data_IF_209509532219
#
_entry.id   IF_209509532219
#
_cell.length_a   1.000
_cell.length_b   1.000
_cell.length_c   1.000
_cell.angle_alpha   90.00
_cell.angle_beta   90.00
_cell.angle_gamma   90.00
#
_symmetry.space_group_name_H-M   'P 1'
#
loop_
_entity.id
_entity.type
_entity.pdbx_description
1 polymer ?
#
# COMPACT_ATOMS: atom_id res chain seq x y z
N UNK A 1 -68.17 46.22 58.94
CA UNK A 1 -68.21 46.81 57.34
C UNK A 1 -66.95 46.87 57.02
N UNK A 2 -67.01 46.18 55.66
CA UNK A 2 -65.98 46.49 54.45
C UNK A 2 -64.37 46.16 54.52
N UNK A 3 -63.80 45.27 53.85
CA UNK A 3 -62.47 45.34 53.22
C UNK A 3 -61.47 44.79 54.19
N UNK A 4 -60.69 44.01 53.55
CA UNK A 4 -60.30 43.43 52.10
C UNK A 4 -59.44 41.81 51.97
N UNK A 5 -59.23 41.69 50.90
CA UNK A 5 -58.83 40.56 50.13
C UNK A 5 -57.63 39.34 50.22
N UNK A 6 -57.69 38.38 49.61
CA UNK A 6 -56.86 37.50 49.15
C UNK A 6 -57.12 36.35 49.77
N UNK A 7 -56.62 35.27 48.28
CA UNK A 7 -55.90 35.00 46.88
C UNK A 7 -56.61 34.14 46.33
N UNK A 8 -56.81 33.65 45.24
CA UNK A 8 -57.60 33.57 43.99
C UNK A 8 -56.49 32.11 43.71
N UNK A 9 -57.61 30.83 43.34
CA UNK A 9 -57.35 29.62 42.74
C UNK A 9 -57.81 29.82 41.10
N UNK A 10 -56.31 29.55 40.15
CA UNK A 10 -56.20 29.05 39.10
C UNK A 10 -55.95 27.86 38.91
N UNK A 11 -57.16 27.16 37.64
CA UNK A 11 -57.00 25.80 37.71
C UNK A 11 -56.22 26.04 35.75
N UNK A 12 -55.14 25.49 36.19
CA UNK A 12 -54.58 25.54 34.64
C UNK A 12 -55.13 24.13 34.30
N UNK A 13 -55.99 23.84 32.79
CA UNK A 13 -56.02 22.84 32.27
C UNK A 13 -54.87 22.55 31.05
N UNK A 14 -53.98 21.21 31.75
CA UNK A 14 -53.22 21.08 30.84
C UNK A 14 -53.53 20.19 29.80
N UNK A 15 -53.94 20.57 28.37
CA UNK A 15 -54.39 19.75 27.36
C UNK A 15 -52.65 18.96 26.71
N UNK A 16 -52.60 17.54 27.37
CA UNK A 16 -51.58 16.79 26.98
C UNK A 16 -51.93 16.27 25.14
N UNK A 17 -51.79 16.80 24.47
CA UNK A 17 -51.42 16.49 23.07
C UNK A 17 -50.13 15.21 23.05
N UNK A 18 -50.83 14.23 22.79
CA UNK A 18 -49.62 12.77 22.78
C UNK A 18 -49.84 13.03 21.32
N UNK A 19 -48.62 13.49 20.60
CA UNK A 19 -48.04 13.09 19.37
C UNK A 19 -47.77 11.27 19.63
N UNK A 20 -48.24 10.82 19.24
CA UNK A 20 -47.94 9.29 18.92
C UNK A 20 -46.92 9.40 17.90
N UNK A 21 -45.49 8.62 17.62
CA UNK A 21 -44.83 8.62 16.46
C UNK A 21 -45.32 7.54 15.72
N UNK A 22 -46.00 7.95 14.30
CA UNK A 22 -46.50 7.22 12.97
C UNK A 22 -45.07 6.58 12.85
N UNK A 23 -45.27 5.37 13.53
CA UNK A 23 -44.50 4.05 12.89
C UNK A 23 -45.08 3.84 11.28
N UNK A 24 -44.10 4.39 10.08
CA UNK A 24 -45.05 4.02 9.18
C UNK A 24 -44.16 2.99 9.02
N UNK A 25 -46.16 1.88 8.61
CA UNK A 25 -45.77 0.63 8.69
C UNK A 25 -45.21 -0.02 7.08
N UNK A 26 -44.31 -0.66 7.15
CA UNK A 26 -43.81 -0.89 5.90
C UNK A 26 -44.34 -1.80 4.90
N UNK A 27 -44.87 -1.26 3.45
CA UNK A 27 -45.88 -1.99 2.93
C UNK A 27 -44.91 -3.33 2.40
N UNK A 28 -45.31 -4.21 2.56
CA UNK A 28 -45.18 -5.84 2.30
C UNK A 28 -46.10 -6.21 1.34
N UNK A 29 -46.99 -5.41 1.17
CA UNK A 29 -48.28 -6.07 0.35
C UNK A 29 -47.89 -6.02 -1.17
N UNK A 30 -47.38 -4.79 -1.78
CA UNK A 30 -46.89 -4.75 -3.56
C UNK A 30 -45.14 -5.08 -2.99
N UNK A 31 -44.88 -5.56 -4.53
CA UNK A 31 -43.00 -5.78 -4.74
C UNK A 31 -42.49 -4.46 -4.41
N UNK A 32 -43.00 -3.45 -4.78
CA UNK A 32 -42.47 -2.16 -4.33
C UNK A 32 -41.85 -1.95 -3.19
N UNK A 33 -43.17 -2.03 -2.41
CA UNK A 33 -43.04 -2.24 -0.96
C UNK A 33 -41.85 -3.65 0.18
N UNK A 34 -41.86 -4.31 -0.75
CA UNK A 34 -40.96 -5.24 -0.15
C UNK A 34 -39.71 -5.20 -0.79
N UNK A 35 -39.48 -4.09 -2.02
CA UNK A 35 -37.94 -3.33 -2.18
C UNK A 35 -37.35 -2.81 -1.19
N UNK A 36 -38.44 -1.80 -1.06
CA UNK A 36 -38.26 -0.93 0.45
C UNK A 36 -37.98 -1.14 1.63
N UNK A 37 -39.00 -2.30 1.89
CA UNK A 37 -38.03 -2.98 2.73
C UNK A 37 -37.03 -4.05 3.01
N UNK A 38 -36.75 -4.38 1.95
CA UNK A 38 -35.05 -4.99 1.78
C UNK A 38 -34.43 -3.94 1.80
N UNK A 39 -34.26 -3.07 1.05
CA UNK A 39 -33.30 -2.04 1.46
C UNK A 39 -33.21 -1.40 2.81
N UNK A 40 -34.48 -1.46 3.36
CA UNK A 40 -34.73 -0.68 4.66
C UNK A 40 -34.05 -1.72 5.41
N UNK A 41 -33.96 -3.21 5.28
CA UNK A 41 -33.22 -4.07 6.47
C UNK A 41 -31.90 -4.56 5.76
N UNK A 42 -31.16 -4.37 4.83
CA UNK A 42 -30.17 -4.01 4.19
C UNK A 42 -29.00 -2.84 4.80
N UNK A 43 -29.20 -1.82 4.83
CA UNK A 43 -28.75 -0.83 4.82
C UNK A 43 -29.25 0.39 6.16
N UNK A 44 -30.25 -0.27 6.60
CA UNK A 44 -30.49 0.50 8.22
C UNK A 44 -30.29 -0.32 9.22
N UNK A 45 -30.58 -1.73 8.75
CA UNK A 45 -30.73 -2.49 9.89
C UNK A 45 -29.37 -3.71 9.79
N UNK A 46 -28.70 -3.54 8.66
CA UNK A 46 -27.20 -4.69 8.40
C UNK A 46 -27.43 -5.95 8.44
N UNK A 47 -29.14 -6.12 7.60
CA UNK A 47 -29.93 -7.40 8.36
C UNK A 47 -29.86 -8.20 7.17
N UNK A 48 -29.23 -8.51 6.48
CA UNK A 48 -28.79 -9.29 4.85
C UNK A 48 -29.62 -10.59 4.82
N UNK A 49 -29.69 -11.63 5.73
CA UNK A 49 -30.54 -12.69 5.99
C UNK A 49 -32.37 -11.76 5.68
N UNK A 50 -32.39 -10.95 6.32
CA UNK A 50 -34.04 -10.40 6.25
C UNK A 50 -34.72 -10.06 5.01
N UNK A 51 -33.39 -8.96 4.23
CA UNK A 51 -33.22 -8.15 3.21
C UNK A 51 -33.61 -9.41 1.99
N UNK A 52 -32.84 -10.28 2.15
CA UNK A 52 -33.01 -11.62 1.04
C UNK A 52 -34.54 -12.08 1.16
N UNK A 53 -35.22 -12.35 2.32
CA UNK A 53 -36.25 -12.92 2.54
C UNK A 53 -37.92 -11.99 1.88
N UNK A 54 -36.99 -10.62 2.22
CA UNK A 54 -38.43 -9.48 1.28
C UNK A 54 -37.83 -9.74 -0.37
N UNK A 55 -37.17 -10.08 -0.44
CA UNK A 55 -36.60 -9.99 -2.13
C UNK A 55 -37.28 -11.09 -2.50
N UNK A 56 -37.26 -12.16 -1.86
CA UNK A 56 -37.91 -13.62 -2.84
C UNK A 56 -39.46 -13.19 -2.60
N UNK A 57 -40.36 -12.76 -1.55
CA UNK A 57 -41.33 -12.56 -1.99
C UNK A 57 -41.84 -11.52 -2.54
N UNK A 58 -40.68 -10.74 -3.58
CA UNK A 58 -41.13 -9.54 -3.85
C UNK A 58 -41.19 -10.38 -5.30
N UNK A 59 -39.93 -11.41 -5.50
CA UNK A 59 -39.43 -11.85 -6.95
C UNK A 59 -40.73 -12.95 -7.08
N UNK A 60 -40.97 -13.18 -6.31
CA UNK A 60 -42.57 -14.34 -6.49
C UNK A 60 -43.63 -13.71 -6.81
N UNK A 61 -43.60 -12.74 -6.44
CA UNK A 61 -44.97 -11.44 -7.27
C UNK A 61 -44.51 -10.80 -8.19
N UNK A 62 -42.91 -10.44 -8.61
CA UNK A 62 -43.41 -9.95 -9.64
C UNK A 62 -41.87 -10.49 -10.31
N UNK A 63 -41.53 -11.57 -11.07
CA UNK A 63 -40.16 -12.77 -11.70
C UNK A 63 -39.81 -11.36 -12.76
N UNK A 64 -40.20 -10.70 -13.40
CA UNK A 64 -39.58 -9.61 -14.64
C UNK A 64 -38.90 -8.76 -14.00
N UNK A 65 -39.21 -8.22 -12.75
CA UNK A 65 -39.00 -6.86 -12.44
C UNK A 65 -37.21 -6.66 -11.80
N UNK A 66 -36.65 -6.77 -12.79
CA UNK A 66 -35.12 -6.82 -13.09
C UNK A 66 -34.49 -6.65 -11.40
N UNK A 67 -35.05 -5.16 -10.96
CA UNK A 67 -34.24 -4.38 -9.89
C UNK A 67 -34.72 -5.24 -8.30
N UNK A 68 -35.22 -6.16 -8.41
CA UNK A 68 -35.21 -6.70 -7.24
C UNK A 68 -34.15 -8.08 -7.27
N UNK A 69 -33.69 -8.79 -8.66
CA UNK A 69 -32.61 -9.66 -9.06
C UNK A 69 -31.56 -9.13 -8.70
N UNK A 70 -31.34 -7.69 -9.30
CA UNK A 70 -30.08 -6.92 -9.22
C UNK A 70 -29.84 -6.57 -7.76
N UNK A 71 -30.81 -5.95 -6.79
CA UNK A 71 -30.26 -6.23 -5.31
C UNK A 71 -30.12 -7.04 -4.71
N UNK A 72 -31.19 -8.22 -4.63
CA UNK A 72 -30.37 -9.50 -4.75
C UNK A 72 -28.98 -10.04 -5.10
N UNK A 73 -28.66 -10.06 -6.14
CA UNK A 73 -27.31 -10.08 -6.33
C UNK A 73 -25.94 -9.23 -5.72
N UNK A 74 -26.36 -8.31 -5.45
CA UNK A 74 -25.71 -6.98 -4.96
C UNK A 74 -25.20 -7.33 -3.00
N UNK A 75 -26.66 -7.89 -2.47
CA UNK A 75 -27.34 -8.10 -1.33
C UNK A 75 -25.90 -9.89 -1.28
N UNK A 76 -25.59 -10.60 -2.54
CA UNK A 76 -24.90 -11.83 -2.13
C UNK A 76 -23.66 -11.32 -2.78
N UNK A 77 -23.15 -10.31 -3.56
CA UNK A 77 -21.97 -10.02 -3.45
C UNK A 77 -21.17 -9.30 -2.07
N UNK A 78 -22.34 -8.43 -1.44
CA UNK A 78 -21.65 -7.92 -0.40
C UNK A 78 -21.34 -9.22 1.02
N UNK A 79 -21.99 -10.42 0.77
CA UNK A 79 -22.43 -10.97 1.85
C UNK A 79 -21.13 -12.37 1.46
N UNK A 80 -20.04 -12.35 0.03
CA UNK A 80 -19.32 -12.82 -0.68
C UNK A 80 -19.73 -14.43 -1.41
N UNK A 81 -20.47 -14.22 -1.28
CA UNK A 81 -21.64 -15.41 -2.64
C UNK A 81 -21.76 -15.31 -3.70
N UNK A 82 -20.59 -15.09 -4.20
CA UNK A 82 -20.05 -14.68 -5.76
C UNK A 82 -21.02 -15.72 -6.79
N UNK A 83 -20.90 -16.67 -6.32
CA UNK A 83 -21.88 -17.66 -7.23
C UNK A 83 -23.67 -17.42 -7.45
N UNK A 84 -24.13 -17.31 -6.51
CA UNK A 84 -25.44 -16.82 -6.42
C UNK A 84 -25.96 -15.41 -6.98
N UNK A 85 -24.70 -15.04 -6.81
CA UNK A 85 -24.44 -13.08 -6.92
C UNK A 85 -24.73 -12.97 -8.58
N UNK A 86 -24.21 -13.65 -9.46
CA UNK A 86 -23.14 -14.49 -10.62
C UNK A 86 -24.87 -14.36 -11.45
N UNK A 87 -25.34 -15.84 -10.33
CA UNK A 87 -26.72 -16.18 -11.30
C UNK A 87 -27.85 -14.64 -11.10
N UNK A 88 -28.10 -14.16 -10.39
CA UNK A 88 -28.49 -13.27 -10.32
C UNK A 88 -28.80 -12.09 -11.37
N UNK A 89 -27.43 -12.02 -11.13
CA UNK A 89 -26.89 -10.83 -13.02
C UNK A 89 -27.12 -11.69 -14.12
N UNK A 90 -27.07 -12.77 -14.11
CA UNK A 90 -27.31 -13.62 -15.33
C UNK A 90 -28.36 -13.67 -15.74
N UNK A 91 -29.54 -13.73 -15.40
CA UNK A 91 -30.91 -14.20 -15.35
C UNK A 91 -31.46 -12.65 -15.60
N UNK A 92 -30.93 -11.49 -15.09
CA UNK A 92 -31.51 -10.40 -15.53
C UNK A 92 -30.82 -9.86 -17.15
N UNK A 93 -29.52 -10.36 -17.21
CA UNK A 93 -29.19 -9.84 -18.92
C UNK A 93 -29.40 -10.56 -19.80
N UNK A 94 -30.01 -11.60 -19.03
CA UNK A 94 -30.61 -12.72 -20.26
C UNK A 94 -31.92 -12.05 -21.22
N UNK A 95 -32.45 -11.95 -19.77
CA UNK A 95 -33.52 -11.16 -20.22
C UNK A 95 -33.93 -9.86 -20.76
N UNK A 96 -33.11 -8.84 -20.52
CA UNK A 96 -32.46 -7.70 -21.04
C UNK A 96 -30.78 -7.86 -21.04
N UNK A 97 -30.07 -7.68 -22.05
CA UNK A 97 -28.35 -7.79 -22.31
C UNK A 97 -28.48 -5.85 -22.18
N UNK A 98 -28.51 -5.13 -22.29
CA UNK A 98 -28.82 -3.82 -22.38
C UNK A 98 -28.92 -3.36 -20.74
N UNK A 99 -29.36 -3.99 -19.66
CA UNK A 99 -29.52 -3.29 -18.46
C UNK A 99 -28.16 -2.91 -17.73
N UNK A 100 -28.53 -1.88 -17.66
CA UNK A 100 -27.01 -1.10 -17.33
C UNK A 100 -26.77 -1.00 -15.72
N UNK A 101 -27.48 -0.93 -15.17
CA UNK A 101 -27.45 -1.26 -13.82
C UNK A 101 -26.90 -2.84 -13.23
N UNK A 102 -27.34 -3.90 -14.07
CA UNK A 102 -26.80 -5.36 -13.61
C UNK A 102 -25.57 -5.52 -14.04
N UNK A 103 -25.16 -5.05 -15.85
CA UNK A 103 -23.45 -4.48 -16.12
C UNK A 103 -22.79 -3.98 -14.61
N UNK A 104 -23.10 -2.93 -14.67
CA UNK A 104 -22.27 -2.12 -13.51
C UNK A 104 -22.14 -3.00 -12.18
N UNK A 105 -23.07 -3.82 -12.03
CA UNK A 105 -23.06 -4.19 -10.16
C UNK A 105 -22.63 -5.56 -10.67
N UNK A 106 -22.71 -6.44 -11.90
CA UNK A 106 -21.62 -7.71 -12.16
C UNK A 106 -20.47 -7.23 -12.18
N UNK A 107 -20.38 -6.87 -13.22
CA UNK A 107 -18.67 -5.56 -13.47
C UNK A 107 -17.81 -5.77 -12.02
N UNK A 108 -18.71 -5.14 -10.81
CA UNK A 108 -18.27 -4.75 -9.52
C UNK A 108 -17.64 -6.36 -8.76
N UNK A 109 -18.70 -7.01 -9.03
CA UNK A 109 -18.66 -8.24 -8.41
C UNK A 109 -17.85 -9.22 -8.81
N UNK A 110 -17.28 -9.35 -10.22
CA UNK A 110 -16.07 -10.01 -10.59
C UNK A 110 -14.88 -9.23 -10.58
N UNK A 111 -14.82 -8.10 -10.62
CA UNK A 111 -13.60 -6.98 -10.22
C UNK A 111 -13.42 -7.59 -8.54
N UNK A 112 -14.26 -7.90 -8.12
CA UNK A 112 -14.00 -7.93 -6.26
C UNK A 112 -13.71 -9.48 -6.20
N UNK A 113 -13.81 -10.23 -7.16
CA UNK A 113 -13.91 -11.80 -7.51
C UNK A 113 -12.05 -11.76 -7.77
N UNK A 114 -11.54 -10.78 -8.05
CA UNK A 114 -10.46 -10.89 -8.78
C UNK A 114 -10.62 -11.64 -10.44
N UNK A 115 -11.67 -11.60 -11.19
CA UNK A 115 -12.00 -11.90 -11.75
C UNK A 115 -12.12 -10.75 -13.18
N UNK A 116 -10.77 -10.45 -13.21
CA UNK A 116 -10.51 -9.03 -13.74
C UNK A 116 -11.00 -9.17 -15.06
N UNK A 117 -10.31 -10.31 -15.93
CA UNK A 117 -10.93 -10.01 -18.00
C UNK A 117 -12.26 -10.21 -17.56
N UNK A 118 -13.10 -10.87 -16.44
CA UNK A 118 -14.62 -10.93 -17.05
C UNK A 118 -15.41 -9.68 -16.91
N UNK A 119 -14.77 -9.18 -15.88
CA UNK A 119 -15.37 -7.83 -15.53
C UNK A 119 -15.41 -7.15 -16.37
N UNK A 120 -14.35 -6.63 -17.25
CA UNK A 120 -13.71 -5.99 -18.85
C UNK A 120 -14.72 -6.65 -19.86
N UNK A 121 -14.94 -7.76 -19.79
CA UNK A 121 -16.28 -8.29 -21.03
C UNK A 121 -17.23 -7.65 -20.20
N UNK A 122 -17.94 -7.97 -19.23
CA UNK A 122 -19.07 -7.51 -18.89
C UNK A 122 -19.24 -5.82 -18.95
N UNK A 123 -18.49 -5.34 -18.47
CA UNK A 123 -18.54 -3.69 -19.31
C UNK A 123 -18.10 -3.31 -20.65
N UNK A 124 -17.39 -4.24 -21.35
CA UNK A 124 -17.93 -4.17 -22.52
C UNK A 124 -19.15 -4.14 -23.51
N UNK A 125 -18.99 -5.52 -23.10
CA UNK A 125 -21.28 -5.67 -23.20
C UNK A 125 -21.78 -4.57 -22.99
N UNK A 126 -21.70 -4.43 -21.86
CA UNK A 126 -22.50 -3.36 -21.23
C UNK A 126 -22.56 -2.02 -22.46
N UNK A 127 -21.02 -1.67 -22.21
CA UNK A 127 -21.53 -0.44 -23.53
C UNK A 127 -22.00 -0.65 -24.75
N UNK A 128 -21.95 -1.65 -25.84
CA UNK A 128 -22.67 -2.01 -26.83
C UNK A 128 -24.05 -1.31 -26.88
N UNK A 129 -24.30 -1.87 -25.55
CA UNK A 129 -25.87 -1.41 -25.21
C UNK A 129 -26.41 0.10 -24.93
N UNK A 130 -25.16 0.61 -23.97
CA UNK A 130 -25.00 1.59 -23.43
C UNK A 130 -23.82 2.60 -23.62
N UNK A 131 -23.58 3.35 -24.99
CA UNK A 131 -22.52 3.52 -25.08
C UNK A 131 -22.25 4.89 -24.93
N UNK A 132 -22.79 5.64 -23.72
CA UNK A 132 -22.88 6.73 -22.94
C UNK A 132 -22.96 6.72 -21.49
N UNK A 133 -22.59 5.42 -21.28
CA UNK A 133 -22.29 5.55 -19.48
C UNK A 133 -21.49 5.69 -19.65
N UNK A 134 -21.56 7.04 -18.37
CA UNK A 134 -20.20 7.19 -17.33
C UNK A 134 -19.87 6.02 -16.62
N UNK A 135 -20.40 5.03 -16.13
CA UNK A 135 -20.31 4.37 -15.04
C UNK A 135 -19.85 3.08 -15.57
N UNK A 136 -20.05 2.77 -16.86
CA UNK A 136 -19.23 1.55 -17.17
C UNK A 136 -17.96 1.96 -18.19
N UNK A 137 -17.81 2.85 -18.35
CA UNK A 137 -16.54 3.40 -19.12
C UNK A 137 -16.09 3.57 -17.83
N UNK A 138 -16.12 4.35 -16.64
CA UNK A 138 -15.63 4.68 -15.04
C UNK A 138 -14.65 2.95 -14.75
N UNK A 139 -15.89 1.49 -14.67
CA UNK A 139 -15.34 0.88 -14.03
C UNK A 139 -14.48 0.25 -15.16
N UNK A 140 -14.57 0.26 -16.06
CA UNK A 140 -13.63 -0.54 -17.82
C UNK A 140 -11.83 0.47 -17.26
N UNK A 141 -12.24 1.80 -17.08
CA UNK A 141 -11.26 2.08 -17.15
C UNK A 141 -10.18 1.66 -15.33
N UNK A 142 -10.70 1.42 -14.07
CA UNK A 142 -11.28 0.66 -13.15
C UNK A 142 -9.95 -0.41 -13.28
N UNK A 143 -10.47 -1.34 -14.16
CA UNK A 143 -10.27 -2.86 -14.18
C UNK A 143 -9.09 -3.12 -15.20
N UNK A 144 -9.39 -2.31 -16.30
CA UNK A 144 -7.77 -1.81 -17.01
C UNK A 144 -6.45 -1.41 -16.57
N UNK A 145 -6.77 -0.45 -15.07
CA UNK A 145 -5.92 0.12 -14.27
C UNK A 145 -5.32 -1.13 -13.52
N UNK A 146 -6.38 -1.77 -13.15
CA UNK A 146 -5.56 -3.01 -12.21
C UNK A 146 -5.03 -4.00 -12.75
N UNK A 147 -5.46 -4.37 -14.10
CA UNK A 147 -4.71 -5.20 -15.09
C UNK A 147 -3.60 -4.42 -15.74
N UNK A 148 -2.95 -3.61 -15.08
CA UNK A 148 -1.70 -2.71 -15.19
C UNK A 148 -1.43 -2.01 -17.13
N UNK A 149 -2.85 -2.27 -17.73
CA UNK A 149 -2.88 -1.89 -19.42
C UNK A 149 -3.48 0.00 -19.05
N UNK A 150 -2.40 0.14 -19.03
CA UNK A 150 -2.99 1.60 -18.48
C UNK A 150 -3.18 2.78 -19.73
N UNK A 151 -2.53 2.48 -21.04
CA UNK A 151 -2.74 3.10 -21.64
C UNK A 151 -4.23 2.91 -22.70
N UNK A 152 -5.02 1.71 -22.34
CA UNK A 152 -6.53 1.50 -22.77
C UNK A 152 -7.14 2.03 -21.35
N UNK A 153 -6.94 1.61 -19.89
CA UNK A 153 -7.99 2.60 -18.70
C UNK A 153 -7.88 3.99 -19.09
N UNK A 154 -6.26 4.76 -19.90
CA UNK A 154 -6.78 5.67 -19.88
C UNK A 154 -7.45 6.31 -21.33
N UNK A 155 -7.78 5.57 -22.47
CA UNK A 155 -8.85 5.66 -23.55
C UNK A 155 -10.30 5.27 -22.76
N UNK A 156 -10.25 4.85 -22.10
CA UNK A 156 -11.59 4.49 -20.96
C UNK A 156 -12.19 5.51 -20.82
N UNK A 157 -11.12 6.31 -19.18
CA UNK A 157 -11.37 7.34 -18.61
C UNK A 157 -11.81 8.81 -19.24
N UNK A 158 -10.99 8.97 -20.83
CA UNK A 158 -10.94 10.08 -21.35
C UNK A 158 -12.77 9.94 -22.28
N UNK A 159 -13.18 9.22 -21.88
CA UNK A 159 -14.64 9.03 -23.08
C UNK A 159 -15.50 9.84 -21.63
N UNK A 160 -15.39 9.10 -20.48
CA UNK A 160 -16.44 9.87 -19.46
C UNK A 160 -15.97 11.17 -19.38
N UNK A 161 -14.61 11.78 -19.15
CA UNK A 161 -14.13 13.19 -19.70
C UNK A 161 -14.84 13.81 -20.38
N UNK A 162 -14.98 13.32 -21.75
CA UNK A 162 -15.62 14.23 -23.05
C UNK A 162 -16.65 13.89 -22.89
N UNK A 163 -17.78 12.99 -22.14
CA UNK A 163 -19.10 13.14 -22.09
C UNK A 163 -19.43 13.97 -20.78
N UNK A 164 -18.94 13.86 -19.86
CA UNK A 164 -19.06 14.96 -18.92
C UNK A 164 -17.64 15.19 -18.02
N UNK A 165 -17.28 17.02 -18.62
CA UNK A 165 -16.01 17.37 -18.27
C UNK A 165 -15.95 17.79 -16.90
N UNK A 166 -17.34 17.96 -16.30
CA UNK A 166 -17.19 18.24 -14.57
C UNK A 166 -17.15 16.92 -13.48
N UNK A 167 -17.10 15.54 -14.30
CA UNK A 167 -17.07 14.41 -13.69
C UNK A 167 -15.39 14.21 -12.92
N UNK A 168 -15.61 14.72 -11.72
CA UNK A 168 -14.63 14.62 -10.50
C UNK A 168 -13.81 13.45 -10.31
N UNK A 169 -14.52 12.00 -10.52
CA UNK A 169 -13.99 10.86 -10.19
C UNK A 169 -13.35 10.37 -11.54
N UNK A 170 -14.02 10.45 -12.68
CA UNK A 170 -13.20 10.43 -13.69
C UNK A 170 -11.90 11.08 -13.85
N UNK A 171 -11.67 12.50 -13.32
CA UNK A 171 -10.67 12.72 -13.62
C UNK A 171 -9.51 12.83 -12.80
N UNK A 172 -9.74 12.12 -11.30
CA UNK A 172 -9.00 11.67 -10.21
C UNK A 172 -8.44 10.64 -10.87
N UNK A 173 -9.26 9.62 -11.44
CA UNK A 173 -9.34 8.18 -11.92
C UNK A 173 -8.41 7.97 -13.29
N UNK A 174 -8.09 9.33 -14.03
CA UNK A 174 -7.40 9.87 -15.19
C UNK A 174 -6.04 10.21 -14.16
N UNK A 175 -6.01 10.53 -13.38
CA UNK A 175 -4.40 11.10 -12.71
C UNK A 175 -4.00 10.14 -12.00
N UNK A 176 -4.55 9.11 -11.40
CA UNK A 176 -4.13 7.99 -11.19
C UNK A 176 -3.59 7.14 -12.07
N UNK A 177 -4.52 6.92 -13.15
CA UNK A 177 -4.16 5.78 -14.21
C UNK A 177 -2.81 6.68 -14.83
N UNK A 178 -2.32 7.81 -15.22
CA UNK A 178 -1.15 8.31 -15.76
C UNK A 178 -0.04 8.37 -14.51
N UNK A 179 -0.35 8.48 -13.12
CA UNK A 179 0.86 8.02 -12.51
C UNK A 179 0.99 6.72 -12.00
N UNK A 180 0.05 5.87 -12.21
CA UNK A 180 0.52 4.50 -12.91
C UNK A 180 1.49 4.06 -13.96
N UNK A 181 1.01 4.85 -15.05
CA UNK A 181 1.64 4.63 -16.28
C UNK A 181 3.17 4.78 -16.25
N UNK A 182 3.80 6.00 -15.20
CA UNK A 182 5.04 5.57 -15.39
C UNK A 182 5.66 5.57 -15.17
N UNK A 183 6.72 5.33 -15.86
CA UNK A 183 7.69 3.97 -16.00
C UNK A 183 9.04 4.45 -15.77
N UNK A 184 9.59 5.86 -15.63
CA UNK A 184 10.92 6.37 -15.56
C UNK A 184 10.64 6.72 -13.71
N UNK A 185 11.94 7.25 -13.32
CA UNK A 185 12.60 7.34 -11.83
C UNK A 185 13.86 8.18 -12.08
N UNK A 186 13.76 9.17 -11.67
CA UNK A 186 15.43 9.50 -10.70
C UNK A 186 15.20 10.14 -9.88
N UNK A 187 16.59 9.81 -8.61
CA UNK A 187 16.40 10.07 -7.24
C UNK A 187 17.79 10.59 -7.20
N UNK A 188 17.68 11.60 -6.05
CA UNK A 188 18.97 12.16 -5.52
C UNK A 188 18.80 12.36 -4.44
N UNK A 189 19.93 12.03 -3.44
CA UNK A 189 19.66 11.85 -2.13
C UNK A 189 21.45 12.08 -1.42
N UNK A 190 20.99 12.79 -0.15
CA UNK A 190 22.66 13.00 0.39
C UNK A 190 22.23 12.83 1.70
N UNK A 191 23.32 12.12 2.51
CA UNK A 191 23.71 11.37 3.43
C UNK A 191 24.92 12.40 4.59
N UNK A 192 24.83 13.01 5.21
CA UNK A 192 25.53 13.34 6.41
C UNK A 192 25.59 12.46 7.57
N UNK A 193 26.99 11.87 7.59
CA UNK A 193 27.33 11.19 9.22
C UNK A 193 28.43 11.73 9.65
N UNK A 194 27.58 12.42 11.25
CA UNK A 194 28.00 12.51 12.48
C UNK A 194 29.25 12.05 13.24
N UNK A 195 30.25 12.43 13.83
CA UNK A 195 30.39 11.42 15.46
C UNK A 195 31.15 12.06 16.22
N UNK A 196 30.84 11.89 17.40
CA UNK A 196 31.62 12.55 18.75
C UNK A 196 32.85 12.04 19.03
N UNK A 197 33.38 11.11 18.87
CA UNK A 197 34.67 10.59 19.33
C UNK A 197 35.52 9.84 17.94
N UNK A 198 34.75 9.01 17.10
CA UNK A 198 35.47 8.10 15.94
C UNK A 198 36.58 8.98 15.23
N UNK A 199 35.41 9.69 14.56
CA UNK A 199 36.09 10.58 13.83
C UNK A 199 36.27 11.62 13.85
N UNK A 200 36.81 12.77 13.37
CA UNK A 200 36.76 14.24 13.42
C UNK A 200 36.25 14.62 12.06
N UNK A 201 36.48 14.45 11.16
CA UNK A 201 35.72 14.56 9.68
C UNK A 201 34.51 13.94 9.52
N UNK A 202 33.34 14.75 9.65
CA UNK A 202 32.21 13.92 9.22
C UNK A 202 32.20 13.44 7.72
N UNK A 203 31.65 12.34 7.47
CA UNK A 203 31.09 11.45 6.25
C UNK A 203 30.00 12.18 5.41
N UNK A 204 30.09 12.47 4.45
CA UNK A 204 29.14 12.45 3.05
C UNK A 204 29.03 11.81 1.96
N UNK A 205 28.43 11.65 1.76
CA UNK A 205 27.59 10.44 0.45
C UNK A 205 26.28 11.02 -0.24
N UNK A 206 26.82 11.35 -1.86
CA UNK A 206 25.86 11.71 -2.76
C UNK A 206 25.08 10.77 -3.56
N UNK A 207 24.11 10.48 -3.60
CA UNK A 207 23.38 9.45 -4.77
C UNK A 207 22.72 9.82 -5.79
N UNK A 208 22.96 9.58 -7.20
CA UNK A 208 21.73 9.40 -8.29
C UNK A 208 21.67 8.37 -8.56
N UNK A 209 20.36 7.95 -8.23
CA UNK A 209 19.77 7.08 -9.06
C UNK A 209 18.45 7.17 -10.32
N UNK A 210 19.08 6.28 -10.93
CA UNK A 210 17.96 5.98 -12.46
C UNK A 210 17.28 4.79 -12.18
N UNK A 211 16.24 5.06 -12.28
CA UNK A 211 15.21 3.52 -12.11
C UNK A 211 13.82 3.82 -13.02
N UNK A 212 13.58 3.03 -13.98
CA UNK A 212 12.94 1.79 -14.81
C UNK A 212 11.78 0.67 -14.47
N UNK A 213 10.60 1.38 -14.60
CA UNK A 213 9.50 -0.29 -14.46
C UNK A 213 9.62 -0.82 -15.86
N UNK A 214 9.98 -2.53 -15.57
CA UNK A 214 10.25 -2.97 -16.94
C UNK A 214 8.75 -4.19 -16.84
N UNK A 215 8.89 -5.11 -17.90
CA UNK A 215 7.68 -6.37 -17.71
C UNK A 215 8.37 -7.53 -16.92
N UNK A 216 9.58 -7.34 -16.61
CA UNK A 216 10.09 -8.45 -15.98
C UNK A 216 10.09 -7.81 -14.25
N UNK A 217 10.26 -6.41 -14.09
CA UNK A 217 10.36 -6.15 -12.13
C UNK A 217 11.42 -4.55 -12.94
N UNK A 218 11.23 -3.39 -11.57
CA UNK A 218 11.93 -2.25 -11.65
C UNK A 218 13.70 -3.01 -12.06
N UNK A 219 14.16 -1.92 -12.64
CA UNK A 219 15.84 -1.84 -13.04
C UNK A 219 16.00 -0.77 -12.21
N UNK A 220 17.19 -0.52 -11.80
CA UNK A 220 17.90 1.11 -10.84
C UNK A 220 19.58 1.08 -11.06
N UNK A 221 19.44 1.61 -11.97
CA UNK A 221 21.39 2.17 -12.15
C UNK A 221 21.34 3.24 -10.73
N UNK A 222 22.41 3.36 -9.88
CA UNK A 222 22.96 4.10 -8.66
C UNK A 222 24.51 4.24 -9.12
N UNK A 223 24.41 5.94 -9.27
CA UNK A 223 26.09 6.37 -8.90
C UNK A 223 26.25 7.06 -7.76
N UNK A 224 26.91 6.89 -7.10
CA UNK A 224 27.52 7.31 -5.47
C UNK A 224 28.83 8.13 -5.57
N UNK A 225 28.90 8.78 -5.20
CA UNK A 225 30.04 9.64 -4.82
C UNK A 225 30.19 9.56 -2.88
N UNK A 226 31.42 9.36 -2.31
CA UNK A 226 31.30 9.39 -0.66
C UNK A 226 32.85 10.22 -0.72
N UNK A 227 32.46 11.24 0.09
CA UNK A 227 33.84 11.37 1.18
C UNK A 227 34.11 10.48 2.53
N UNK A 228 34.80 9.94 2.52
CA UNK A 228 34.71 8.44 4.00
C UNK A 228 36.45 8.76 4.62
N UNK A 229 36.73 8.51 5.74
CA UNK A 229 38.16 8.95 5.98
C UNK A 229 38.90 9.63 5.12
N UNK A 230 38.63 10.62 5.43
CA UNK A 230 39.53 11.59 4.45
C UNK A 230 39.53 11.44 2.98
N UNK A 231 38.99 9.97 2.09
CA UNK A 231 38.70 9.79 0.82
C UNK A 231 38.09 10.20 0.52
N UNK A 232 37.93 10.25 -0.97
CA UNK A 232 36.83 10.40 -1.77
C UNK A 232 36.62 8.85 -2.76
N UNK A 233 35.75 8.23 -3.03
CA UNK A 233 35.17 7.12 -3.59
C UNK A 233 34.06 7.75 -4.61
N UNK A 234 33.98 6.62 -5.88
CA UNK A 234 32.89 6.60 -6.39
C UNK A 234 32.33 4.84 -6.56
N UNK A 235 31.37 5.02 -6.77
CA UNK A 235 30.60 3.30 -6.98
C UNK A 235 29.22 3.65 -7.62
N UNK A 236 29.43 2.39 -8.57
CA UNK A 236 28.30 1.93 -9.58
C UNK A 236 27.51 1.10 -9.32
N UNK A 237 26.55 1.11 -9.16
CA UNK A 237 25.08 -0.07 -8.82
C UNK A 237 24.20 -0.23 -9.93
N UNK A 238 23.95 -1.51 -10.07
CA UNK A 238 22.81 -2.50 -10.71
C UNK A 238 22.10 -2.98 -10.17
N UNK A 239 20.67 -2.64 -9.83
CA UNK A 239 19.98 -3.07 -8.97
C UNK A 239 18.57 -3.89 -9.88
N UNK A 240 17.97 -4.71 -9.75
CA UNK A 240 16.83 -5.57 -10.53
C UNK A 240 15.87 -5.91 -9.09
N UNK A 241 14.54 -5.73 -9.64
CA UNK A 241 13.72 -6.46 -8.41
C UNK A 241 12.96 -7.19 -9.53
N UNK A 242 13.30 -8.76 -10.22
CA UNK A 242 12.22 -9.42 -10.95
C UNK A 242 11.28 -9.91 -9.85
N UNK A 243 9.73 -9.87 -11.00
CA UNK A 243 8.54 -10.40 -9.72
C UNK A 243 8.84 -12.06 -10.85
N UNK A 244 8.83 -13.01 -9.93
CA UNK A 244 9.05 -14.43 -10.28
C UNK A 244 7.41 -14.90 -10.27
N UNK A 245 6.32 -14.33 -9.16
CA UNK A 245 5.16 -15.02 -9.72
C UNK A 245 4.19 -13.97 -8.75
N UNK A 246 3.17 -14.14 -8.51
CA UNK A 246 1.97 -13.69 -7.74
C UNK A 246 2.67 -13.27 -6.06
N UNK A 247 3.19 -14.65 -5.65
CA UNK A 247 3.43 -14.63 -4.44
C UNK A 247 5.39 -14.37 -4.38
N UNK A 248 6.27 -14.47 -5.12
CA UNK A 248 7.32 -13.95 -4.80
C UNK A 248 8.39 -13.20 -6.28
N UNK A 249 8.89 -12.74 -5.63
CA UNK A 249 9.67 -11.39 -6.16
C UNK A 249 11.25 -11.53 -5.56
N UNK A 250 12.23 -10.78 -6.46
CA UNK A 250 13.74 -11.24 -5.74
C UNK A 250 14.52 -9.42 -5.97
N UNK A 251 15.31 -9.48 -5.25
CA UNK A 251 16.28 -8.66 -5.15
C UNK A 251 17.25 -9.07 -6.07
N UNK A 252 17.99 -8.53 -6.83
CA UNK A 252 19.60 -8.61 -7.32
C UNK A 252 20.60 -7.39 -7.52
N UNK A 253 21.56 -7.11 -7.04
CA UNK A 253 22.39 -6.26 -6.92
C UNK A 253 23.72 -6.68 -7.41
N UNK A 254 24.24 -5.72 -7.78
CA UNK A 254 26.07 -5.39 -8.07
C UNK A 254 26.20 -4.51 -7.98
N UNK A 255 27.82 -4.07 -7.24
CA UNK A 255 28.08 -2.89 -7.41
C UNK A 255 29.88 -3.03 -7.59
N UNK A 256 30.76 -2.44 -7.71
CA UNK A 256 31.50 -1.47 -8.09
C UNK A 256 32.24 -0.14 -8.40
N UNK A 257 33.40 -0.46 -7.08
CA UNK A 257 34.19 0.84 -6.74
C UNK A 257 35.99 0.35 -7.17
N UNK A 258 36.44 1.76 -7.72
CA UNK A 258 38.03 1.07 -7.63
C UNK A 258 38.61 1.63 -6.99
N UNK A 259 37.41 2.35 -5.56
CA UNK A 259 38.35 2.95 -4.60
C UNK A 259 38.24 2.05 -3.53
N UNK A 260 38.82 0.73 -2.94
CA UNK A 260 38.59 -0.40 -1.92
C UNK A 260 38.50 0.90 -0.47
N UNK A 261 38.82 1.88 -0.17
CA UNK A 261 39.36 2.42 0.37
C UNK A 261 37.97 2.88 1.44
N UNK A 262 36.61 3.40 0.62
CA UNK A 262 35.38 3.85 0.19
C UNK A 262 34.57 3.09 0.43
N UNK A 263 34.43 2.11 -0.43
CA UNK A 263 33.63 1.21 -0.56
C UNK A 263 34.02 -0.19 -1.51
N UNK A 264 33.20 -1.16 -1.30
CA UNK A 264 33.99 -2.45 -1.46
C UNK A 264 34.15 -2.52 -2.97
N UNK A 265 35.55 -3.12 -3.34
CA UNK A 265 35.82 -3.12 -4.68
C UNK A 265 34.21 -3.91 -5.25
N UNK A 266 33.88 -5.18 -5.18
CA UNK A 266 32.69 -5.75 -5.29
C UNK A 266 32.07 -5.38 -4.66
N UNK A 267 30.64 -6.07 -5.10
CA UNK A 267 29.33 -5.90 -4.12
C UNK A 267 28.24 -6.61 -5.15
N UNK A 268 28.01 -7.84 -4.51
CA UNK A 268 26.88 -8.56 -4.31
C UNK A 268 25.77 -8.85 -3.65
N UNK A 269 24.19 -9.26 -4.02
CA UNK A 269 23.48 -9.29 -3.19
C UNK A 269 22.52 -10.12 -4.09
N UNK A 270 21.84 -10.89 -3.22
CA UNK A 270 20.33 -11.96 -3.93
C UNK A 270 19.30 -11.70 -2.52
N UNK A 271 18.50 -11.82 -2.36
CA UNK A 271 17.03 -11.65 -1.93
C UNK A 271 15.56 -12.53 -2.61
N UNK A 272 15.43 -13.66 -1.75
CA UNK A 272 14.20 -13.73 -2.45
C UNK A 272 12.77 -13.16 -1.23
N UNK A 273 12.04 -12.62 -1.29
CA UNK A 273 10.70 -12.04 -1.10
C UNK A 273 9.50 -12.76 -1.24
N UNK A 274 8.67 -13.09 -0.08
CA UNK A 274 7.38 -13.83 -0.46
C UNK A 274 6.03 -13.12 0.54
N UNK A 275 5.52 -12.81 -0.67
CA UNK A 275 3.79 -12.01 0.28
C UNK A 275 3.71 -13.48 0.47
N UNK A 276 3.25 -13.31 1.62
CA UNK A 276 2.04 -14.63 2.46
C UNK A 276 0.51 -14.14 2.66
N UNK A 277 0.09 -15.00 2.82
CA UNK A 277 -1.20 -15.13 3.42
C UNK A 277 -1.41 -14.09 4.78
N UNK A 278 -2.67 -13.33 4.55
CA UNK A 278 -3.19 -12.89 6.59
C UNK A 278 -2.06 -11.82 6.05
N UNK A 279 -1.65 -11.01 5.38
CA UNK A 279 -0.66 -10.04 5.01
C UNK A 279 0.58 -10.11 5.57
N UNK A 280 1.23 -11.41 5.44
CA UNK A 280 2.91 -11.36 6.06
C UNK A 280 3.18 -11.14 5.08
N UNK A 281 4.96 -10.98 5.08
CA UNK A 281 5.78 -10.96 3.91
C UNK A 281 7.10 -11.39 5.13
N UNK A 282 7.92 -12.25 4.12
CA UNK A 282 9.18 -12.47 4.20
C UNK A 282 10.37 -12.81 3.50
N UNK A 283 11.31 -12.43 3.55
CA UNK A 283 12.59 -12.42 2.99
C UNK A 283 14.03 -13.91 3.16
N UNK A 284 14.40 -13.82 2.68
CA UNK A 284 15.37 -15.06 2.99
C UNK A 284 16.71 -14.56 1.79
N UNK A 285 17.83 -13.77 2.49
CA UNK A 285 18.40 -13.35 1.29
C UNK A 285 20.18 -13.42 1.28
N UNK A 286 21.14 -12.87 0.85
CA UNK A 286 22.19 -12.95 0.73
C UNK A 286 22.79 -11.81 0.60
N UNK A 287 24.43 -11.42 0.97
CA UNK A 287 25.20 -10.24 0.67
C UNK A 287 26.71 -10.57 0.16
N UNK A 288 27.46 -10.08 -0.83
CA UNK A 288 28.91 -10.03 -0.96
C UNK A 288 29.29 -9.33 -1.01
N UNK A 289 30.43 -8.84 0.08
CA UNK A 289 31.25 -8.04 -0.33
C UNK A 289 32.75 -8.29 0.10
N UNK A 290 33.14 -7.25 -1.41
CA UNK A 290 34.98 -7.60 -1.32
C UNK A 290 35.28 -6.43 -1.31
N UNK A 291 36.24 -6.35 -0.49
CA UNK A 291 37.32 -5.72 0.27
C UNK A 291 38.45 -5.67 -0.50
N UNK A 292 39.68 -5.66 0.13
CA UNK A 292 41.34 -5.64 -0.37
C UNK A 292 41.36 -7.39 -0.02
N UNK A 293 40.93 -7.79 1.08
CA UNK A 293 41.03 -9.14 1.85
C UNK A 293 39.83 -9.88 1.28
N UNK A 294 39.48 -11.57 1.77
CA UNK A 294 38.44 -12.45 1.76
C UNK A 294 37.63 -11.59 1.70
N UNK A 295 36.26 -12.16 0.76
CA UNK A 295 34.88 -12.14 0.83
C UNK A 295 34.37 -12.18 1.89
N UNK A 296 33.27 -11.41 2.62
CA UNK A 296 32.31 -11.16 3.85
C UNK A 296 31.21 -11.56 2.60
N UNK A 297 30.45 -12.76 3.39
CA UNK A 297 29.25 -13.30 3.47
C UNK A 297 27.92 -12.96 4.52
N UNK A 298 27.36 -12.03 3.76
CA UNK A 298 26.07 -11.69 4.91
C UNK A 298 24.79 -12.27 4.61
N UNK A 299 24.25 -13.40 5.18
CA UNK A 299 22.83 -13.96 5.64
C UNK A 299 21.85 -13.18 6.02
N UNK A 300 20.89 -12.79 5.34
CA UNK A 300 19.58 -11.88 5.75
C UNK A 300 18.17 -12.54 6.22
N UNK A 301 17.41 -12.67 6.79
CA UNK A 301 15.93 -12.93 7.19
C UNK A 301 15.30 -11.84 7.44
N UNK A 302 13.89 -11.39 7.11
CA UNK A 302 13.29 -10.76 7.31
C UNK A 302 11.51 -10.93 7.79
N UNK A 303 10.85 -10.67 8.26
CA UNK A 303 9.16 -11.19 8.63
C UNK A 303 8.96 -10.07 8.68
N UNK A 304 7.96 -10.14 8.00
CA UNK A 304 6.75 -8.27 8.09
C UNK A 304 5.21 -8.53 8.51
N UNK A 305 4.90 -7.95 8.52
CA UNK A 305 3.42 -7.62 8.90
C UNK A 305 2.77 -6.81 8.38
N UNK A 306 1.64 -6.96 7.79
CA UNK A 306 0.85 -5.09 7.57
C UNK A 306 -0.72 -5.44 8.71
N UNK A 307 -1.01 -4.55 9.36
CA UNK A 307 -1.72 -4.43 10.34
C UNK A 307 -2.03 -3.13 10.40
N UNK A 308 -3.68 -3.06 9.26
CA UNK A 308 -4.01 -1.60 9.01
C UNK A 308 -3.11 -1.14 7.97
N UNK A 309 -3.36 0.52 8.48
CA UNK A 309 -2.22 1.25 8.22
C UNK A 309 -0.70 1.03 8.35
N UNK A 310 -0.40 -0.09 9.21
CA UNK A 310 0.82 0.08 9.97
C UNK A 310 1.53 -1.16 8.86
N UNK A 311 2.96 -1.28 8.81
CA UNK A 311 4.13 -1.89 8.66
C UNK A 311 4.57 -2.52 9.83
N UNK A 312 4.74 -3.56 10.64
CA UNK A 312 5.84 -3.81 11.44
C UNK A 312 6.97 -5.38 10.61
N UNK A 313 7.92 -4.88 11.23
CA UNK A 313 9.30 -6.18 10.74
C UNK A 313 10.20 -5.95 11.50
N UNK A 314 10.61 -7.44 11.15
CA UNK A 314 11.57 -7.53 12.33
C UNK A 314 12.81 -8.35 11.09
N UNK A 315 13.72 -7.91 10.81
CA UNK A 315 15.07 -8.21 10.51
C UNK A 315 16.30 -8.99 10.98
N UNK A 316 16.79 -9.51 11.05
CA UNK A 316 18.61 -10.05 11.31
C UNK A 316 19.30 -10.39 9.96
N UNK A 317 20.45 -10.15 10.18
CA UNK A 317 21.54 -10.50 9.28
C UNK A 317 22.58 -11.31 10.69
N UNK A 318 23.04 -12.42 9.77
CA UNK A 318 24.36 -13.00 10.17
C UNK A 318 25.66 -12.92 9.22
N UNK A 319 26.41 -12.74 9.68
CA UNK A 319 28.09 -13.15 8.99
C UNK A 319 28.93 -13.86 9.84
N UNK A 320 29.22 -15.03 9.26
CA UNK A 320 30.36 -15.78 9.63
C UNK A 320 31.48 -14.99 8.93
N UNK A 321 32.67 -15.65 10.35
CA UNK A 321 33.85 -14.75 10.12
C UNK A 321 34.60 -15.84 9.16
N UNK A 322 35.19 -14.75 8.69
CA UNK A 322 35.81 -15.87 7.37
C UNK A 322 37.71 -16.56 8.21
N UNK A 323 38.07 -16.34 9.50
CA UNK A 323 39.39 -16.49 9.65
C UNK A 323 39.26 -17.08 11.35
N UNK A 324 37.73 -16.69 11.87
CA UNK A 324 37.69 -17.55 13.11
C UNK A 324 36.23 -18.08 13.28
N UNK A 325 36.02 -19.07 14.05
CA UNK A 325 34.77 -19.69 14.27
C UNK A 325 33.51 -19.08 14.67
N UNK A 326 33.65 -17.27 14.77
CA UNK A 326 32.80 -16.81 15.32
C UNK A 326 32.29 -16.16 14.24
N UNK A 327 30.59 -16.22 14.84
CA UNK A 327 29.89 -15.73 13.81
C UNK A 327 28.97 -14.39 14.69
N UNK A 328 29.13 -13.13 13.71
CA UNK A 328 28.48 -11.92 14.31
C UNK A 328 27.19 -12.28 13.54
N UNK A 329 25.90 -11.44 14.72
CA UNK A 329 24.65 -11.07 14.43
C UNK A 329 24.27 -9.80 14.66
N UNK A 330 23.16 -9.09 13.82
CA UNK A 330 22.69 -7.89 14.15
C UNK A 330 20.99 -7.98 13.91
N UNK A 331 20.18 -7.44 14.53
CA UNK A 331 19.10 -7.30 14.56
C UNK A 331 18.10 -6.28 14.37
N UNK A 332 17.11 -6.26 13.61
CA UNK A 332 16.73 -4.62 13.50
C UNK A 332 14.58 -4.86 13.68
N UNK A 333 14.48 -4.07 14.76
CA UNK A 333 12.70 -3.99 14.54
C UNK A 333 12.32 -2.67 14.14
N UNK A 334 11.22 -2.67 12.99
CA UNK A 334 10.79 -1.46 11.97
C UNK A 334 9.24 -1.35 12.49
N UNK A 335 9.13 -0.20 12.51
CA UNK A 335 7.62 0.14 12.50
C UNK A 335 6.87 1.07 11.24
N UNK A 336 6.32 1.25 9.98
CA UNK A 336 5.77 2.32 9.43
C UNK A 336 4.91 2.40 9.23
N UNK A 337 4.29 3.57 9.46
CA UNK A 337 2.39 4.28 9.29
C UNK A 337 2.54 4.56 8.15
N UNK A 338 1.46 4.29 7.02
CA UNK A 338 1.00 4.78 5.97
C UNK A 338 -0.20 5.85 6.32
N UNK A 339 -0.16 7.26 6.25
CA UNK A 339 -1.41 7.74 6.34
C UNK A 339 -2.17 8.55 5.18
N UNK A 340 -1.49 7.78 4.09
CA UNK A 340 -2.24 8.57 2.96
C UNK A 340 -1.93 7.34 1.63
N UNK A 341 -0.54 7.00 1.32
CA UNK A 341 -0.24 6.28 0.27
C UNK A 341 0.94 5.62 0.82
N UNK A 342 1.69 4.75 -0.42
CA UNK A 342 2.99 4.47 -0.15
C UNK A 342 4.01 5.05 -0.17
N UNK A 343 3.99 6.16 -0.36
CA UNK A 343 4.73 7.87 -0.41
C UNK A 343 4.81 8.10 0.71
N UNK A 344 3.64 7.92 1.32
CA UNK A 344 3.06 9.01 2.73
C UNK A 344 3.02 8.20 3.67
N UNK A 345 4.34 8.56 4.67
CA UNK A 345 4.54 7.20 5.68
C UNK A 345 5.35 8.31 6.68
N UNK A 346 5.62 7.40 7.95
CA UNK A 346 6.24 7.91 9.26
C UNK A 346 6.99 6.36 9.45
N UNK A 347 8.18 6.35 9.53
CA UNK A 347 8.80 5.17 10.07
C UNK A 347 9.70 5.23 11.14
N UNK A 348 10.04 4.01 12.47
CA UNK A 348 10.68 4.15 13.34
C UNK A 348 11.79 3.39 12.98
N UNK A 349 12.37 2.82 13.27
CA UNK A 349 13.49 1.49 13.41
C UNK A 349 14.21 1.23 15.08
N UNK A 350 14.15 0.14 15.45
CA UNK A 350 15.32 0.17 16.64
C UNK A 350 16.06 -0.71 15.99
N UNK A 351 17.48 -1.34 16.62
CA UNK A 351 18.76 -2.03 16.02
C UNK A 351 19.43 -2.28 16.95
N UNK A 352 19.97 -3.84 17.13
CA UNK A 352 20.91 -3.90 17.73
C UNK A 352 22.01 -5.35 17.10
N UNK A 353 23.20 -4.60 17.71
CA UNK A 353 24.40 -5.44 16.97
C UNK A 353 25.24 -4.97 15.67
N UNK A 354 26.13 -4.45 15.34
CA UNK A 354 26.63 -4.51 14.49
C UNK A 354 26.43 -4.48 13.18
N UNK A 355 26.31 -3.85 12.02
CA UNK A 355 25.44 -4.52 10.35
C UNK A 355 27.17 -4.08 9.58
N UNK A 356 27.39 -5.36 9.04
CA UNK A 356 28.72 -5.47 8.67
C UNK A 356 28.72 -4.62 7.08
N UNK A 357 27.83 -3.48 6.84
CA UNK A 357 27.67 -2.64 5.31
C UNK A 357 28.56 -2.20 5.53
N UNK A 358 29.52 -1.69 6.23
CA UNK A 358 30.99 -0.73 6.48
C UNK A 358 32.40 -1.93 6.48
N UNK A 359 33.19 -1.21 5.80
CA UNK A 359 34.80 -1.93 5.85
C UNK A 359 35.10 -1.89 7.33
N UNK A 360 35.25 -1.47 8.31
CA UNK A 360 35.30 -1.05 9.33
C UNK A 360 34.82 -1.83 10.55
N UNK A 361 33.21 -2.35 10.02
CA UNK A 361 32.30 -3.25 10.70
C UNK A 361 33.32 -4.64 10.16
N UNK A 362 33.27 -4.69 8.84
CA UNK A 362 33.82 -6.03 8.25
C UNK A 362 35.09 -6.18 9.12
N UNK A 363 36.41 -5.29 9.45
CA UNK A 363 37.33 -6.11 9.81
C UNK A 363 37.38 -6.42 11.60
N UNK A 364 36.33 -5.66 12.18
CA UNK A 364 35.45 -6.14 13.20
C UNK A 364 35.07 -6.70 13.32
N UNK A 365 34.37 -7.74 13.11
CA UNK A 365 33.88 -8.96 12.46
C UNK A 365 34.69 -9.94 12.66
N UNK A 366 35.91 -10.26 11.64
CA UNK A 366 36.91 -11.17 11.73
C UNK A 366 37.75 -10.70 13.31
N UNK A 367 37.80 -9.82 13.74
CA UNK A 367 38.11 -9.61 15.44
C UNK A 367 37.93 -10.84 16.37
N UNK A 368 38.37 -10.90 17.47
CA UNK A 368 38.54 -11.51 18.29
C UNK A 368 36.78 -11.49 19.73
N UNK A 369 36.91 -9.74 19.41
CA UNK A 369 35.91 -9.06 20.03
C UNK A 369 34.35 -9.02 19.28
N UNK A 370 33.66 -9.39 19.96
CA UNK A 370 32.25 -9.06 19.28
C UNK A 370 31.66 -7.61 19.83
N UNK A 371 31.72 -6.33 19.29
CA UNK A 371 31.43 -5.11 19.52
C UNK A 371 29.79 -4.70 19.57
N UNK A 372 29.42 -4.08 20.73
CA UNK A 372 28.05 -4.09 21.19
C UNK A 372 27.56 -2.88 19.99
N UNK A 373 26.21 -2.81 19.16
CA UNK A 373 25.57 -1.44 19.00
C UNK A 373 24.70 -1.04 18.84
N UNK A 374 23.69 -0.26 19.42
CA UNK A 374 22.55 0.06 19.36
C UNK A 374 21.98 1.24 18.78
N UNK A 375 20.94 1.21 17.89
CA UNK A 375 20.62 2.01 16.33
C UNK A 375 19.12 2.47 17.11
N UNK A 376 18.51 3.60 16.86
CA UNK A 376 17.58 4.20 16.77
C UNK A 376 17.39 4.82 15.82
N UNK A 377 16.44 5.46 14.78
CA UNK A 377 15.92 6.16 13.63
C UNK A 377 14.55 6.27 13.53
N UNK A 378 14.17 7.30 12.44
CA UNK A 378 12.94 7.34 12.14
C UNK A 378 13.45 8.18 10.16
N UNK A 379 12.44 7.90 9.95
CA UNK A 379 12.05 7.71 8.37
C UNK A 379 10.91 9.10 8.05
N UNK A 380 10.82 10.17 7.38
CA UNK A 380 9.67 10.02 6.80
C UNK A 380 9.71 10.81 5.60
N UNK A 381 9.04 9.84 4.92
CA UNK A 381 8.40 10.45 3.02
C UNK A 381 7.22 11.00 3.28
N UNK A 382 7.12 11.93 1.87
CA UNK A 382 5.87 12.72 1.57
C UNK A 382 5.81 12.64 0.11
N UNK A 383 4.75 12.65 -0.48
CA UNK A 383 4.33 13.14 -1.93
C UNK A 383 4.10 14.46 -1.94
N UNK A 384 4.42 15.53 -2.01
CA UNK A 384 4.88 16.77 -2.42
C UNK A 384 3.62 17.17 -3.54
N UNK A 385 4.13 16.77 -5.19
CA UNK A 385 3.13 16.74 -5.89
C UNK A 385 2.77 15.15 -6.60
N UNK A 386 2.13 15.42 -7.70
CA UNK A 386 2.07 14.43 -8.61
C UNK A 386 2.95 13.49 -8.81
N UNK A 387 4.38 13.96 -9.14
CA UNK A 387 5.26 13.13 -9.27
C UNK A 387 6.63 13.25 -8.56
N UNK A 388 6.39 14.31 -7.61
CA UNK A 388 8.09 14.33 -6.77
C UNK A 388 7.74 13.64 -5.37
N UNK A 389 8.44 12.92 -5.13
CA UNK A 389 8.62 12.13 -3.62
C UNK A 389 10.03 12.74 -2.52
N UNK A 390 9.28 13.36 -1.64
CA UNK A 390 10.81 13.94 -0.50
C UNK A 390 10.56 12.74 0.66
N UNK A 391 11.87 12.82 1.04
CA UNK A 391 12.21 11.99 2.34
C UNK A 391 13.60 12.22 3.36
N UNK A 392 13.03 12.29 4.04
CA UNK A 392 13.88 12.73 5.19
C UNK A 392 14.01 11.72 6.42
N UNK A 393 15.40 11.46 6.14
CA UNK A 393 16.12 10.33 7.23
C UNK A 393 16.74 10.92 8.57
N UNK A 394 16.48 10.19 9.87
CA UNK A 394 17.84 10.40 10.91
C UNK A 394 17.86 9.51 11.42
N UNK A 395 18.60 8.76 12.07
CA UNK A 395 19.70 7.97 12.91
C UNK A 395 20.73 8.31 13.72
N UNK A 396 20.30 7.37 15.12
CA UNK A 396 21.50 7.60 16.17
C UNK A 396 21.79 5.92 16.16
N UNK A 397 23.13 5.77 16.47
CA UNK A 397 23.83 4.80 16.84
C UNK A 397 24.90 5.01 17.97
N UNK A 398 25.11 3.87 18.80
CA UNK A 398 25.94 4.47 20.27
C UNK A 398 26.39 2.82 19.58
N UNK A 399 27.48 3.16 19.84
CA UNK A 399 28.34 1.72 19.46
C UNK A 399 29.98 1.27 19.85
N UNK A 400 30.19 0.57 20.24
CA UNK A 400 31.55 0.60 20.57
C UNK A 400 32.69 -0.03 19.16
N UNK A 401 33.21 0.36 19.10
CA UNK A 401 34.48 0.40 18.11
C UNK A 401 35.83 0.31 18.39
N UNK A 402 36.26 0.41 19.79
CA UNK A 402 36.98 -0.06 20.17
C UNK A 402 37.02 -0.93 21.58
N UNK A 403 37.56 -1.47 22.34
CA UNK A 403 37.03 -2.78 23.36
C UNK A 403 36.83 -1.68 24.59
N UNK A 404 35.62 -1.98 25.13
CA UNK A 404 35.67 -0.74 26.13
C UNK A 404 35.38 0.57 26.19
N UNK A 405 35.20 1.11 24.68
CA UNK A 405 35.30 1.96 24.52
C UNK A 405 33.97 2.63 23.21
N UNK A 406 32.74 3.27 23.76
CA UNK A 406 31.97 3.74 23.04
C UNK A 406 31.72 5.19 22.70
N UNK A 407 31.09 5.50 20.99
CA UNK A 407 30.74 6.49 20.50
C UNK A 407 29.90 6.65 20.24
N UNK A 408 29.11 7.97 19.72
CA UNK A 408 27.73 7.96 19.39
C UNK A 408 28.01 8.47 17.73
N UNK A 409 27.52 8.07 16.49
CA UNK A 409 27.14 8.37 15.24
C UNK A 409 25.88 8.87 15.36
N UNK A 410 26.00 10.29 14.40
CA UNK A 410 24.82 10.57 13.96
C UNK A 410 24.28 10.79 12.33
N UNK A 411 23.03 10.27 11.92
CA UNK A 411 23.24 10.13 10.25
C UNK A 411 22.11 11.47 9.89
N UNK A 412 21.82 12.07 9.16
CA UNK A 412 20.71 13.15 8.86
C UNK A 412 21.18 12.73 7.25
N UNK A 413 19.76 12.53 6.25
CA UNK A 413 19.86 11.73 4.77
C UNK A 413 18.33 12.73 4.58
N UNK A 414 18.72 13.14 3.55
CA UNK A 414 17.67 13.95 2.26
C UNK A 414 17.46 13.44 1.21
N UNK A 415 16.69 13.14 0.34
CA UNK A 415 16.22 12.68 -0.78
C UNK A 415 15.34 13.13 -1.70
N UNK A 416 15.11 13.35 -2.86
CA UNK A 416 13.79 13.80 -4.07
C UNK A 416 14.14 12.75 -4.59
N UNK A 417 12.87 12.53 -4.91
CA UNK A 417 12.50 11.59 -6.08
C UNK A 417 11.58 12.08 -7.75
N UNK A 418 11.97 11.79 -8.63
CA UNK A 418 10.73 12.64 -9.76
C UNK A 418 10.37 11.18 -10.23
N UNK A 419 9.27 11.09 -10.64
CA UNK A 419 8.42 10.23 -11.59
C UNK A 419 9.02 10.64 -13.03
N UNK A 420 8.53 10.20 -14.05
CA UNK A 420 8.18 10.77 -15.17
C UNK A 420 7.63 9.55 -16.50
#
# INVERSE_FOLDING_TARGET
MSFNLNIGRILFAVFAISVSPVVAQTDTSSSDGLLKAARKAAFDDDNYPQAKVYLYKAIEKSPNYSDLRVFLGRIYTWTKNYDSARICFEEVLKQNPGYEDACLAYADMTFWNDENEKSLTICEEGIKYNPKSEGLYLKKARVLNSMRRFSDADKAVQVVISLNKNNTEARALANRIRENAVKNRIGVSYDFVTFDKQFSDPWHLVSVDYGRNTGIGSIIGRFNYANRFASNGYQYELEAYPRISNTFYSYVGIAYSDNIGVFPHWRGGFSLYANLPKSYEAELGVRYLKFSGDPTYVYTGYVGKYYKSWLFGARAYITPSTFTSTVSSSYNLSARYYYASADDMLGFNIGYGVSPDDRLNVIQLNGVTQLTSYKAGFIFRKKFSKFNVFTIDGSWLNQEYLPKTIGNQYQFSIGCLRRF
#
